data_IF_340434277801
#
_entry.id   IF_340434277801
#
_cell.length_a   1.000
_cell.length_b   1.000
_cell.length_c   1.000
_cell.angle_alpha   90.00
_cell.angle_beta   90.00
_cell.angle_gamma   90.00
#
_symmetry.space_group_name_H-M   'P 1'
#
loop_
_entity.id
_entity.type
_entity.pdbx_description
1 polymer ?
#
# COMPACT_ATOMS: atom_id res chain seq x y z
N UNK A 1 7.78 6.76 21.34
CA UNK A 1 7.89 5.50 20.32
C UNK A 1 7.60 6.48 18.76
N UNK A 2 6.61 6.28 18.77
CA UNK A 2 5.87 7.21 17.19
C UNK A 2 6.21 8.63 17.38
N UNK A 3 7.34 9.06 16.58
CA UNK A 3 6.85 10.59 16.29
C UNK A 3 6.03 11.38 15.09
N UNK A 4 5.98 10.52 14.19
CA UNK A 4 5.19 10.34 13.02
C UNK A 4 4.60 9.26 12.36
N UNK A 5 3.06 9.38 12.09
CA UNK A 5 2.58 7.77 11.33
C UNK A 5 1.91 8.50 10.00
N UNK A 6 2.16 8.43 8.83
CA UNK A 6 1.55 8.69 7.68
C UNK A 6 1.15 8.20 6.78
N UNK A 7 -0.46 7.64 6.41
CA UNK A 7 -0.54 6.52 4.95
C UNK A 7 0.42 6.75 3.67
N UNK A 8 0.28 8.09 3.67
CA UNK A 8 1.43 8.15 2.49
C UNK A 8 2.71 8.57 2.59
N UNK A 9 2.81 8.84 3.75
CA UNK A 9 4.30 9.87 4.32
C UNK A 9 5.17 8.32 4.88
N UNK A 10 4.88 7.46 5.23
CA UNK A 10 5.73 6.31 6.35
C UNK A 10 5.59 7.32 7.67
N UNK A 11 6.71 6.38 8.52
CA UNK A 11 6.90 6.81 9.90
C UNK A 11 7.77 6.52 10.22
N UNK A 12 8.49 7.58 11.37
CA UNK A 12 9.23 7.83 12.07
C UNK A 12 8.97 7.30 13.48
N UNK A 13 9.73 6.25 14.02
CA UNK A 13 10.00 5.31 14.83
C UNK A 13 10.76 5.58 15.56
N UNK A 14 11.33 5.72 17.17
CA UNK A 14 11.99 5.54 18.39
C UNK A 14 11.90 5.02 18.94
N UNK A 15 12.40 3.42 18.81
CA UNK A 15 11.89 2.54 19.50
C UNK A 15 12.91 2.18 20.97
N UNK A 16 14.00 3.37 20.84
CA UNK A 16 15.28 3.55 22.06
C UNK A 16 14.19 4.48 23.25
N UNK A 17 13.00 5.09 22.69
CA UNK A 17 12.14 5.71 24.38
C UNK A 17 11.50 4.93 24.19
N UNK A 18 10.82 4.39 25.76
CA UNK A 18 9.69 3.43 26.24
C UNK A 18 8.43 4.28 25.92
N UNK A 19 7.51 2.99 25.82
CA UNK A 19 6.25 3.79 25.46
C UNK A 19 5.50 4.46 26.72
N UNK A 20 5.75 5.46 26.84
CA UNK A 20 4.69 6.27 27.88
C UNK A 20 3.06 6.47 27.79
N UNK A 21 2.47 5.91 28.50
CA UNK A 21 1.38 6.11 28.55
C UNK A 21 0.62 7.68 29.30
N UNK A 22 0.17 8.44 28.61
CA UNK A 22 0.15 9.96 28.92
C UNK A 22 -1.53 10.36 29.29
N UNK A 23 -2.51 9.18 28.99
CA UNK A 23 -3.63 9.86 29.77
C UNK A 23 -4.49 8.47 30.19
N UNK A 24 -5.46 7.78 30.69
CA UNK A 24 -6.53 7.38 31.53
C UNK A 24 -6.92 7.06 30.05
N UNK A 25 -7.56 5.87 29.45
CA UNK A 25 -8.44 5.35 28.59
C UNK A 25 -9.77 5.14 29.14
N UNK A 26 -11.12 6.07 28.85
CA UNK A 26 -12.17 5.92 29.21
C UNK A 26 -12.88 5.09 28.38
N UNK A 27 -14.30 4.44 28.77
CA UNK A 27 -15.06 3.71 27.68
C UNK A 27 -16.06 4.35 27.46
N UNK A 28 -16.51 4.72 26.05
CA UNK A 28 -17.95 4.95 25.68
C UNK A 28 -18.61 3.82 25.34
N UNK A 29 -19.66 4.67 25.17
CA UNK A 29 -20.76 4.05 24.40
C UNK A 29 -20.87 4.14 23.06
N UNK A 30 -20.60 2.97 21.56
CA UNK A 30 -21.41 3.62 20.71
C UNK A 30 -22.86 4.44 20.39
N UNK A 31 -22.54 5.37 19.96
CA UNK A 31 -24.04 5.76 19.11
C UNK A 31 -24.53 4.80 18.90
N UNK A 32 -26.03 4.75 19.12
CA UNK A 32 -26.86 4.16 18.35
C UNK A 32 -27.61 4.51 17.30
N UNK A 33 -26.91 5.10 16.11
CA UNK A 33 -26.78 5.56 15.06
C UNK A 33 -25.88 4.63 14.19
N UNK A 34 -24.66 4.00 14.74
CA UNK A 34 -23.36 3.49 13.88
C UNK A 34 -24.02 2.10 14.33
N UNK A 35 -23.79 1.40 12.99
CA UNK A 35 -23.47 -0.56 12.61
C UNK A 35 -22.24 -0.59 12.69
N UNK A 36 -22.11 -1.33 13.14
CA UNK A 36 -20.33 -1.96 12.96
C UNK A 36 -20.67 -3.29 11.93
N UNK A 37 -20.10 -3.40 11.53
CA UNK A 37 -20.35 -4.66 10.53
C UNK A 37 -18.88 -5.33 10.21
N UNK A 38 -18.91 -6.54 10.27
CA UNK A 38 -17.46 -7.37 9.30
C UNK A 38 -17.09 -7.34 7.54
N UNK A 39 -15.89 -6.75 7.84
CA UNK A 39 -15.35 -6.54 6.14
C UNK A 39 -15.59 -8.24 5.66
N UNK A 40 -16.40 -7.79 4.47
CA UNK A 40 -16.32 -9.68 3.74
C UNK A 40 -14.63 -10.06 3.13
N UNK A 41 -13.90 -9.09 2.98
CA UNK A 41 -12.78 -9.36 2.43
C UNK A 41 -11.37 -8.43 4.00
N UNK A 42 -10.70 -9.47 3.90
CA UNK A 42 -9.48 -8.99 4.42
C UNK A 42 -8.11 -8.52 3.61
N UNK A 43 -7.50 -7.53 3.85
CA UNK A 43 -5.72 -7.02 3.65
C UNK A 43 -5.10 -8.18 4.37
N UNK A 44 -4.20 -9.02 4.08
CA UNK A 44 -3.03 -9.56 4.85
C UNK A 44 -1.90 -9.46 3.72
N UNK A 45 -0.76 -9.74 4.54
CA UNK A 45 0.78 -10.05 4.33
C UNK A 45 0.61 -11.28 3.76
N UNK A 46 0.93 -11.30 2.18
CA UNK A 46 1.48 -12.78 1.10
C UNK A 46 2.91 -13.37 1.20
N UNK A 47 3.13 -12.21 0.04
CA UNK A 47 4.94 -13.04 -0.43
C UNK A 47 5.82 -12.11 0.19
N UNK A 48 6.46 -13.01 0.63
CA UNK A 48 8.04 -12.35 1.01
C UNK A 48 8.88 -12.14 -0.28
N UNK A 49 9.18 -11.08 -0.60
CA UNK A 49 9.92 -10.85 -1.69
C UNK A 49 11.60 -10.25 -0.42
N UNK A 50 12.39 -10.63 -1.50
CA UNK A 50 13.80 -10.41 -1.07
C UNK A 50 14.50 -9.65 -1.93
N UNK A 51 15.44 -8.77 -1.49
CA UNK A 51 16.04 -8.11 -2.84
C UNK A 51 17.13 -8.89 -3.57
N UNK A 52 16.57 -8.87 -4.99
CA UNK A 52 17.47 -9.55 -6.35
C UNK A 52 18.84 -9.07 -7.00
N UNK A 53 19.08 -8.31 -6.58
CA UNK A 53 20.34 -7.07 -6.51
C UNK A 53 20.61 -6.04 -5.77
N UNK A 54 22.03 -5.65 -5.17
CA UNK A 54 22.59 -4.68 -3.89
C UNK A 54 23.16 -3.72 -5.04
N UNK A 55 22.60 -2.20 -5.63
CA UNK A 55 22.87 -1.10 -6.53
C UNK A 55 23.83 -0.11 -5.18
N UNK A 56 25.27 -0.44 -5.22
CA UNK A 56 25.57 0.70 -4.15
C UNK A 56 25.71 1.77 -4.52
N UNK A 57 25.31 2.88 -3.78
CA UNK A 57 25.36 3.87 -3.70
C UNK A 57 26.65 4.66 -3.15
N UNK A 58 26.42 5.93 -3.03
CA UNK A 58 27.96 6.97 -2.53
C UNK A 58 27.77 7.05 -1.15
N UNK A 59 26.42 6.98 -0.45
CA UNK A 59 26.46 7.19 1.06
C UNK A 59 25.22 6.16 1.43
N UNK A 60 24.24 5.16 0.68
CA UNK A 60 23.69 4.52 1.11
C UNK A 60 23.39 3.52 -0.39
N UNK A 61 22.86 2.25 0.05
CA UNK A 61 22.17 0.88 -1.15
C UNK A 61 21.11 1.28 -1.30
N UNK A 62 20.65 0.92 -2.67
CA UNK A 62 19.44 0.87 -3.43
C UNK A 62 19.18 -1.13 -3.74
N UNK A 63 18.30 -1.11 -3.29
CA UNK A 63 17.93 -2.72 -3.26
C UNK A 63 16.89 -2.90 -4.08
N UNK A 64 17.38 -3.88 -5.17
CA UNK A 64 15.76 -3.47 -6.48
C UNK A 64 15.43 -5.06 -5.92
N UNK A 65 14.21 -5.25 -5.69
CA UNK A 65 13.51 -6.38 -5.82
C UNK A 65 12.97 -7.17 -6.81
N UNK A 66 13.17 -6.56 -8.36
CA UNK A 66 12.81 -7.60 -9.05
C UNK A 66 11.56 -7.14 -9.76
N UNK A 67 10.27 -6.75 -9.11
CA UNK A 67 9.24 -6.93 -9.06
C UNK A 67 8.34 -5.48 -8.17
N UNK A 68 7.62 -4.87 -9.48
CA UNK A 68 7.08 -3.38 -8.38
C UNK A 68 5.82 -3.85 -7.89
N UNK A 69 5.19 -3.55 -6.61
CA UNK A 69 4.44 -4.53 -5.59
C UNK A 69 4.16 -3.30 -4.75
N UNK A 70 2.82 -3.48 -4.55
CA UNK A 70 2.10 -2.76 -3.12
C UNK A 70 2.44 -3.83 -2.12
N UNK A 71 3.01 -3.23 -0.89
CA UNK A 71 3.57 -3.74 0.60
C UNK A 71 4.38 -2.75 1.27
N UNK A 72 5.19 -3.62 2.09
CA UNK A 72 5.89 -2.56 3.41
C UNK A 72 6.95 -3.52 3.17
N UNK A 73 7.86 -2.40 3.53
CA UNK A 73 9.13 -2.64 4.00
C UNK A 73 9.43 -3.76 5.50
N UNK A 74 10.25 -4.11 5.39
CA UNK A 74 10.67 -5.29 6.77
C UNK A 74 11.99 -5.38 7.05
N UNK A 75 12.17 -4.63 8.60
CA UNK A 75 13.73 -4.38 8.58
C UNK A 75 13.86 -5.13 9.91
N UNK A 76 14.46 -6.05 9.65
CA UNK A 76 15.38 -7.21 10.72
C UNK A 76 16.59 -6.05 11.53
N UNK A 77 15.45 -5.78 12.67
CA UNK A 77 16.39 -4.83 14.00
C UNK A 77 17.77 -5.67 14.66
N UNK A 78 17.54 -6.85 14.23
CA UNK A 78 18.82 -7.54 14.80
C UNK A 78 19.86 -7.48 14.13
N UNK A 79 20.22 -6.88 12.97
CA UNK A 79 21.12 -6.54 12.06
C UNK A 79 21.85 -4.83 12.47
N UNK A 80 21.06 -4.16 13.30
CA UNK A 80 21.02 -2.94 13.76
C UNK A 80 21.75 -2.65 14.82
N UNK A 81 22.46 -2.12 15.25
CA UNK A 81 23.37 -1.53 16.95
C UNK A 81 22.04 -0.50 17.28
N UNK A 82 21.74 -0.99 18.45
CA UNK A 82 21.44 -0.04 19.52
C UNK A 82 21.59 1.85 19.49
N UNK A 83 20.36 2.20 19.46
CA UNK A 83 20.22 3.49 18.95
C UNK A 83 21.10 4.06 17.22
N UNK A 84 21.05 3.37 16.72
CA UNK A 84 21.37 3.53 15.33
C UNK A 84 19.76 3.76 14.47
N UNK A 85 19.80 4.36 13.93
CA UNK A 85 18.68 5.20 12.73
C UNK A 85 18.62 4.28 11.55
N UNK A 86 18.04 3.53 11.22
CA UNK A 86 17.91 3.30 9.20
C UNK A 86 16.73 3.79 8.69
N UNK A 87 17.26 4.73 7.45
CA UNK A 87 16.17 5.84 6.72
C UNK A 87 16.22 4.81 5.25
N UNK A 88 14.88 4.25 5.26
CA UNK A 88 14.20 3.40 4.11
C UNK A 88 13.22 4.41 3.18
N UNK A 89 13.78 4.35 1.84
CA UNK A 89 12.82 5.09 1.06
C UNK A 89 12.74 4.24 -0.06
N UNK A 90 11.64 4.63 -0.96
CA UNK A 90 10.44 3.93 -1.28
C UNK A 90 10.60 4.59 -3.27
N UNK A 91 11.09 3.57 -3.87
CA UNK A 91 10.72 4.14 -6.03
C UNK A 91 10.49 3.05 -6.63
N UNK A 92 9.07 3.08 -7.49
CA UNK A 92 8.95 2.13 -8.69
C UNK A 92 10.11 2.13 -10.45
N UNK A 93 11.00 3.13 -10.14
CA UNK A 93 11.76 3.48 -10.96
C UNK A 93 13.18 3.93 -10.42
N UNK A 94 14.09 4.14 -10.81
CA UNK A 94 15.37 4.76 -11.43
C UNK A 94 15.60 5.93 -12.30
N UNK A 95 15.97 7.03 -11.83
CA UNK A 95 16.54 7.88 -12.68
C UNK A 95 17.80 7.31 -13.91
N UNK A 96 17.82 8.29 -14.74
CA UNK A 96 19.00 7.91 -15.54
C UNK A 96 20.49 7.99 -15.21
N UNK A 97 20.53 8.22 -14.03
CA UNK A 97 21.89 8.47 -13.19
C UNK A 97 21.64 6.72 -11.88
N UNK A 98 21.07 6.25 -11.80
CA UNK A 98 20.57 5.13 -11.29
C UNK A 98 20.01 5.38 -9.54
N UNK A 99 19.39 6.35 -9.41
CA UNK A 99 19.10 6.90 -8.00
C UNK A 99 17.69 6.63 -8.33
N UNK A 100 17.02 7.26 -7.06
CA UNK A 100 15.77 6.71 -7.03
C UNK A 100 14.72 7.91 -7.87
N UNK A 101 14.05 7.89 -8.74
CA UNK A 101 12.96 8.74 -9.05
C UNK A 101 12.08 8.55 -8.03
N UNK A 102 11.79 9.65 -7.47
CA UNK A 102 10.48 10.04 -6.85
C UNK A 102 9.47 11.52 -7.35
N UNK A 103 9.47 11.38 -8.62
CA UNK A 103 8.87 12.75 -8.97
C UNK A 103 7.71 12.23 -9.09
N UNK A 104 7.02 11.21 -9.65
CA UNK A 104 5.53 10.31 -9.49
C UNK A 104 5.21 10.19 -7.85
N UNK A 105 5.67 10.18 -6.67
CA UNK A 105 4.91 10.21 -5.50
C UNK A 105 4.35 11.47 -5.14
N UNK A 106 4.52 12.41 -5.83
CA UNK A 106 3.75 13.59 -5.55
C UNK A 106 4.46 14.47 -4.37
N UNK A 107 3.28 14.67 -3.46
CA UNK A 107 3.23 14.28 -1.73
C UNK A 107 3.88 13.91 -1.26
N UNK A 108 3.64 11.90 -1.31
CA UNK A 108 3.70 11.08 -0.70
C UNK A 108 5.42 11.15 0.06
N UNK A 109 5.66 11.21 1.19
CA UNK A 109 6.96 11.14 0.99
C UNK A 109 7.61 9.35 1.39
N UNK A 110 6.99 8.56 1.31
CA UNK A 110 6.93 7.10 1.69
C UNK A 110 8.38 6.64 1.71
N UNK A 111 8.72 7.22 2.87
CA UNK A 111 9.76 6.73 4.47
C UNK A 111 10.01 6.73 5.50
N UNK A 112 10.70 5.46 5.69
CA UNK A 112 10.60 5.01 6.92
C UNK A 112 11.46 5.36 7.54
N UNK A 113 11.81 5.67 8.99
CA UNK A 113 12.57 6.19 9.72
C UNK A 113 12.61 5.43 11.03
N UNK A 114 13.60 4.31 11.58
CA UNK A 114 13.63 3.60 12.37
C UNK A 114 14.87 3.81 13.37
N UNK A 115 14.77 4.21 14.72
CA UNK A 115 15.66 4.01 15.66
C UNK A 115 15.62 2.90 16.62
N UNK A 116 16.62 2.02 16.26
CA UNK A 116 16.92 0.72 16.93
C UNK A 116 16.62 0.86 18.48
N UNK A 117 15.79 0.22 19.20
CA UNK A 117 15.51 0.30 20.45
C UNK A 117 16.39 -1.50 21.10
N UNK A 118 15.91 -1.79 21.82
CA UNK A 118 15.91 -3.04 22.33
C UNK A 118 15.73 -4.89 21.81
N UNK A 119 14.56 -4.22 21.03
CA UNK A 119 13.75 -5.16 20.38
C UNK A 119 14.23 -5.65 19.39
N UNK A 120 14.72 -7.16 19.05
CA UNK A 120 15.48 -8.22 18.01
C UNK A 120 14.28 -8.53 17.39
N UNK A 121 14.16 -8.46 15.84
CA UNK A 121 12.89 -8.98 15.20
C UNK A 121 12.83 -8.09 13.77
N UNK A 122 11.77 -8.58 13.84
CA UNK A 122 11.13 -7.70 12.48
C UNK A 122 9.86 -6.81 12.87
N UNK A 123 10.38 -5.46 11.91
CA UNK A 123 10.00 -4.53 12.52
C UNK A 123 8.73 -4.07 10.98
N UNK A 124 7.59 -4.44 10.80
CA UNK A 124 6.36 -4.10 9.86
C UNK A 124 6.40 -2.64 10.47
N UNK A 125 5.90 -1.92 9.38
CA UNK A 125 5.13 -0.61 9.63
C UNK A 125 4.15 -0.78 9.59
N UNK A 126 2.78 -0.67 10.52
CA UNK A 126 1.68 -1.10 10.95
C UNK A 126 0.99 0.01 10.09
N UNK A 127 1.25 1.60 9.88
CA UNK A 127 0.24 2.56 9.46
C UNK A 127 0.69 3.14 7.95
N UNK A 128 1.36 2.42 7.34
CA UNK A 128 1.46 3.25 5.82
C UNK A 128 1.65 1.31 4.88
N UNK A 129 1.50 1.52 3.67
CA UNK A 129 1.81 0.64 2.58
C UNK A 129 2.79 1.31 1.58
N UNK A 130 3.19 0.47 0.70
CA UNK A 130 4.30 1.68 -0.16
C UNK A 130 3.82 1.05 -1.52
N UNK A 131 4.15 1.95 -2.71
CA UNK A 131 3.99 0.76 -3.87
C UNK A 131 5.36 1.03 -4.55
N UNK A 132 6.29 0.17 -4.73
CA UNK A 132 7.92 0.12 -4.96
C UNK A 132 7.79 -0.96 -6.02
N UNK A 133 9.86 -1.20 -6.14
CA UNK A 133 10.26 -2.36 -6.81
C UNK A 133 11.81 -2.12 -5.84
N UNK A 134 11.97 -0.50 -5.76
CA UNK A 134 13.42 -0.03 -5.33
C UNK A 134 13.67 0.50 -3.58
N UNK A 135 13.93 0.09 -2.96
CA UNK A 135 14.28 0.43 -1.30
C UNK A 135 15.46 1.07 -1.19
N UNK A 136 15.94 2.52 -0.85
CA UNK A 136 17.27 2.68 -0.65
C UNK A 136 17.24 2.80 1.16
N UNK A 137 18.60 2.66 1.21
CA UNK A 137 18.95 1.92 2.53
C UNK A 137 20.04 3.00 3.00
N UNK A 138 19.77 4.05 3.82
CA UNK A 138 20.92 4.94 4.60
C UNK A 138 21.00 4.90 6.12
N UNK A 139 21.85 5.37 6.35
CA UNK A 139 22.08 5.64 8.08
C UNK A 139 22.47 4.46 8.89
N UNK A 140 22.79 3.18 8.04
CA UNK A 140 23.36 2.09 8.73
C UNK A 140 23.88 1.30 7.72
N UNK A 141 25.04 0.76 8.11
CA UNK A 141 25.68 -0.24 7.12
C UNK A 141 25.03 -1.32 6.54
N UNK A 142 24.38 -1.31 5.47
CA UNK A 142 23.75 -2.50 5.16
C UNK A 142 24.15 -4.11 4.83
N UNK A 143 23.33 -5.32 5.32
CA UNK A 143 23.81 -6.76 5.32
C UNK A 143 22.82 -7.25 4.89
N UNK A 144 23.15 -8.24 4.22
CA UNK A 144 22.08 -9.18 3.53
C UNK A 144 21.35 -9.83 4.29
N UNK A 145 19.65 -10.13 3.78
CA UNK A 145 19.05 -10.31 4.95
C UNK A 145 18.31 -8.95 6.17
N UNK A 146 19.39 -8.25 5.83
CA UNK A 146 17.99 -7.01 7.13
C UNK A 146 17.20 -6.32 6.77
N UNK A 147 17.15 -6.66 5.04
CA UNK A 147 15.49 -5.98 4.64
C UNK A 147 15.11 -6.46 3.64
N UNK A 148 13.38 -6.99 4.11
CA UNK A 148 12.90 -7.58 2.91
C UNK A 148 11.38 -6.88 2.72
N UNK A 149 10.64 -7.52 1.97
CA UNK A 149 9.09 -7.24 1.46
C UNK A 149 8.27 -7.81 1.99
N UNK A 150 7.36 -7.28 2.35
CA UNK A 150 5.91 -8.36 2.50
C UNK A 150 4.74 -7.34 1.47
N UNK A 151 4.35 -8.20 0.31
CA UNK A 151 3.38 -7.69 -0.26
C UNK A 151 2.36 -7.72 0.39
N UNK A 152 1.42 -6.55 -0.01
CA UNK A 152 -0.16 -6.25 1.06
C UNK A 152 -1.36 -6.40 0.30
N UNK A 153 -2.09 -7.24 0.24
CA UNK A 153 -3.55 -6.85 -0.42
C UNK A 153 -4.68 -7.87 -0.25
N UNK A 154 -5.68 -7.48 -0.55
CA UNK A 154 -7.13 -8.61 -0.08
C UNK A 154 -6.96 -9.99 -0.52
N UNK A 155 -7.20 -10.75 0.63
CA UNK A 155 -6.79 -12.00 0.38
C UNK A 155 -8.35 -12.66 -0.88
N UNK A 156 -7.59 -13.30 -1.49
CA UNK A 156 -9.08 -13.39 -2.98
C UNK A 156 -8.10 -15.02 -3.69
N UNK A 157 -9.05 -16.38 -3.67
CA UNK A 157 -8.41 -17.34 -3.99
C UNK A 157 -8.29 -16.78 -5.69
N UNK A 158 -7.46 -17.23 -5.88
CA UNK A 158 -6.58 -16.96 -7.47
C UNK A 158 -7.33 -18.29 -8.98
N UNK A 159 -8.25 -17.71 -9.36
CA UNK A 159 -8.96 -18.84 -10.06
C UNK A 159 -8.72 -18.72 -11.55
N UNK A 160 -7.75 -18.08 -12.04
CA UNK A 160 -7.66 -17.53 -13.61
C UNK A 160 -5.98 -17.91 -13.88
N UNK A 161 -5.66 -18.73 -14.51
CA UNK A 161 -4.14 -19.17 -14.80
C UNK A 161 -4.04 -19.25 -16.16
N UNK A 162 -3.12 -18.02 -16.87
CA UNK A 162 -2.51 -17.45 -18.13
C UNK A 162 -1.37 -18.27 -18.61
N UNK A 163 -0.89 -19.30 -19.75
CA UNK A 163 0.68 -19.59 -19.93
C UNK A 163 0.78 -19.03 -21.56
N UNK A 164 1.98 -18.51 -22.03
CA UNK A 164 2.08 -18.51 -23.35
C UNK A 164 3.56 -18.75 -23.46
N UNK A 165 4.24 -19.73 -24.87
CA UNK A 165 5.62 -19.48 -25.32
C UNK A 165 6.15 -17.84 -25.50
N UNK A 166 5.19 -17.13 -26.17
CA UNK A 166 5.41 -15.48 -25.67
C UNK A 166 6.03 -14.90 -24.72
N UNK A 167 7.39 -14.75 -24.60
CA UNK A 167 7.64 -14.18 -23.59
C UNK A 167 7.12 -12.79 -22.81
N UNK A 168 6.88 -11.87 -24.25
CA UNK A 168 6.61 -10.22 -24.05
C UNK A 168 5.10 -10.35 -23.31
N UNK A 169 3.80 -11.07 -23.90
CA UNK A 169 2.14 -11.21 -23.38
C UNK A 169 3.09 -12.34 -22.14
N UNK A 170 3.72 -13.47 -21.64
CA UNK A 170 3.38 -13.60 -20.70
C UNK A 170 3.95 -12.52 -19.51
N UNK A 171 4.92 -11.95 -19.87
CA UNK A 171 5.50 -10.57 -18.72
C UNK A 171 4.41 -9.71 -18.89
N UNK A 172 3.67 -9.38 -19.84
CA UNK A 172 2.28 -8.79 -19.33
C UNK A 172 1.30 -9.14 -18.43
N UNK A 173 1.27 -10.28 -18.77
CA UNK A 173 -0.06 -11.46 -18.00
C UNK A 173 0.34 -10.88 -16.18
N UNK A 174 1.53 -11.47 -16.39
CA UNK A 174 2.43 -10.88 -14.63
C UNK A 174 2.08 -9.61 -14.61
N UNK A 175 2.45 -8.81 -15.37
CA UNK A 175 2.57 -7.17 -14.82
C UNK A 175 0.82 -7.43 -14.24
N UNK A 176 0.15 -7.71 -15.52
CA UNK A 176 -1.03 -7.44 -15.17
C UNK A 176 -2.02 -8.23 -13.68
N UNK A 177 -1.37 -9.07 -12.96
CA UNK A 177 -1.35 -10.04 -11.93
C UNK A 177 -0.69 -9.08 -10.25
N UNK A 178 0.44 -8.82 -10.58
CA UNK A 178 0.93 -7.68 -9.89
C UNK A 178 0.22 -6.60 -9.87
N UNK A 179 -0.48 -5.89 -10.55
CA UNK A 179 -0.89 -4.58 -10.70
C UNK A 179 -2.14 -5.28 -10.13
N UNK A 180 -3.09 -5.58 -10.28
CA UNK A 180 -4.50 -6.04 -9.41
C UNK A 180 -3.91 -6.46 -8.10
N UNK A 181 -3.00 -7.19 -7.50
CA UNK A 181 -2.52 -7.27 -5.95
C UNK A 181 -1.97 -5.80 -5.45
N UNK A 182 -1.29 -4.91 -6.11
CA UNK A 182 -1.07 -3.93 -5.68
C UNK A 182 -2.10 -3.04 -5.50
N UNK A 183 -3.37 -2.91 -5.78
CA UNK A 183 -4.55 -2.22 -6.14
C UNK A 183 -5.75 -2.20 -5.57
N UNK A 184 -5.58 -3.89 -4.88
CA UNK A 184 -6.78 -4.53 -4.58
C UNK A 184 -6.84 -4.35 -3.61
N UNK A 185 -6.75 -3.19 -2.30
CA UNK A 185 -6.54 -3.10 -1.44
C UNK A 185 -7.63 -2.65 -0.45
N UNK A 186 -8.40 -3.86 0.23
CA UNK A 186 -10.08 -3.65 0.43
C UNK A 186 -11.31 -2.75 -0.59
N UNK A 187 -10.43 -2.01 -1.19
CA UNK A 187 -11.47 -1.57 -2.63
C UNK A 187 -10.43 -1.23 -3.38
N UNK A 188 -10.78 -1.17 -4.96
CA UNK A 188 -10.29 -0.93 -5.99
C UNK A 188 -9.51 0.47 -6.19
N UNK A 189 -8.38 0.64 -5.76
CA UNK A 189 -7.34 1.96 -5.33
C UNK A 189 -6.80 1.76 -7.10
N UNK A 190 -6.73 3.38 -7.17
CA UNK A 190 -6.18 3.81 -8.69
C UNK A 190 -4.62 4.07 -8.84
N UNK A 191 -4.32 3.52 -7.42
CA UNK A 191 -2.59 3.63 -7.64
C UNK A 191 -1.86 3.08 -5.73
N UNK A 192 -0.57 2.85 -5.86
CA UNK A 192 -0.19 2.35 -4.71
C UNK A 192 0.54 2.95 -3.78
N UNK A 193 1.64 4.13 -4.92
CA UNK A 193 2.53 4.68 -4.61
C UNK A 193 2.38 6.18 -4.20
N UNK A 194 1.40 6.90 -4.30
CA UNK A 194 1.55 8.44 -4.38
C UNK A 194 0.20 8.70 -3.41
N UNK A 195 0.20 10.07 -2.83
CA UNK A 195 -0.78 10.20 -2.10
C UNK A 195 -2.10 10.70 -2.87
N UNK A 196 -2.78 9.81 -3.48
CA UNK A 196 -4.02 9.08 -3.80
C UNK A 196 -4.41 8.03 -3.60
N UNK A 197 -4.58 6.97 -4.01
CA UNK A 197 -4.94 5.61 -3.71
C UNK A 197 -6.71 5.59 -2.80
N UNK A 198 -7.46 5.98 -4.08
CA UNK A 198 -8.91 6.04 -3.90
C UNK A 198 -8.95 4.81 -4.91
N UNK A 199 -10.91 4.55 -4.25
CA UNK A 199 -11.78 3.60 -5.03
C UNK A 199 -11.83 4.48 -6.18
N UNK A 200 -11.49 4.73 -7.01
CA UNK A 200 -12.46 5.49 -8.55
C UNK A 200 -12.95 4.29 -9.25
N UNK A 201 -14.72 5.41 -9.42
CA UNK A 201 -15.52 4.15 -9.71
C UNK A 201 -15.05 4.09 -11.42
N UNK A 202 -14.43 4.64 -12.18
CA UNK A 202 -14.10 4.42 -13.69
C UNK A 202 -13.01 3.68 -13.71
N UNK A 203 -11.87 3.64 -12.94
CA UNK A 203 -10.94 2.84 -12.73
C UNK A 203 -11.55 1.27 -12.28
N UNK A 204 -11.89 0.95 -11.18
CA UNK A 204 -12.59 0.19 -11.18
C UNK A 204 -13.53 -0.40 -12.01
N UNK A 205 -14.52 0.29 -12.70
CA UNK A 205 -15.29 -0.15 -13.56
C UNK A 205 -14.26 -0.81 -14.70
N UNK A 206 -13.17 -0.24 -15.46
CA UNK A 206 -12.99 -0.90 -16.73
C UNK A 206 -11.91 -1.77 -15.94
N UNK A 207 -11.39 -2.24 -15.29
CA UNK A 207 -10.30 -3.18 -14.65
C UNK A 207 -11.42 -4.75 -13.73
N UNK A 208 -12.68 -4.32 -13.61
CA UNK A 208 -13.64 -5.18 -12.94
C UNK A 208 -13.55 -6.90 -13.72
N UNK A 209 -13.59 -6.99 -14.54
CA UNK A 209 -14.06 -7.92 -15.25
C UNK A 209 -12.34 -8.91 -15.86
N UNK A 210 -11.54 -8.25 -15.94
CA UNK A 210 -10.12 -8.71 -16.23
C UNK A 210 -10.01 -8.85 -14.37
N UNK A 211 -9.94 -8.19 -13.51
CA UNK A 211 -9.87 -8.51 -11.79
C UNK A 211 -10.61 -10.06 -11.78
N UNK A 212 -11.66 -10.46 -12.35
CA UNK A 212 -12.85 -11.39 -12.19
C UNK A 212 -12.01 -12.55 -12.83
N UNK A 213 -11.52 -12.53 -13.96
CA UNK A 213 -10.68 -13.56 -15.06
C UNK A 213 -9.79 -14.44 -13.80
N UNK A 214 -9.17 -13.43 -13.17
CA UNK A 214 -8.12 -13.71 -12.27
C UNK A 214 -7.89 -14.40 -10.97
N UNK A 215 -8.69 -13.91 -10.50
CA UNK A 215 -9.14 -14.27 -8.60
C UNK A 215 -10.89 -14.49 -8.42
N UNK A 216 -11.15 -15.12 -7.70
CA UNK A 216 -12.18 -14.59 -7.23
C UNK A 216 -12.47 -13.46 -6.48
N UNK A 217 -13.33 -12.22 -7.03
CA UNK A 217 -13.38 -11.27 -6.62
C UNK A 217 -14.99 -10.93 -5.93
N UNK A 218 -15.48 -11.98 -5.44
CA UNK A 218 -17.23 -11.47 -5.35
C UNK A 218 -17.35 -11.13 -3.84
N UNK A 219 -16.71 -11.16 -3.00
CA UNK A 219 -16.24 -10.73 -1.79
C UNK A 219 -15.66 -9.24 -1.84
N UNK A 220 -15.01 -8.95 -2.80
CA UNK A 220 -13.97 -7.94 -2.66
C UNK A 220 -15.48 -6.70 -3.49
N UNK A 221 -16.07 -7.17 -4.55
CA UNK A 221 -16.69 -6.67 -5.05
C UNK A 221 -18.19 -6.15 -4.65
N UNK A 222 -18.43 -7.19 -3.66
CA UNK A 222 -19.95 -6.86 -3.02
C UNK A 222 -20.03 -6.21 -1.74
N UNK A 223 -18.34 -6.34 -0.94
CA UNK A 223 -17.88 -4.81 0.16
C UNK A 223 -18.08 -3.73 -0.50
N UNK A 224 -17.48 -3.30 -1.73
CA UNK A 224 -17.02 -2.28 -2.74
C UNK A 224 -18.17 -1.79 -2.97
N UNK A 225 -18.98 -2.24 -3.73
CA UNK A 225 -20.56 -2.42 -4.34
C UNK A 225 -21.67 -1.65 -3.40
N UNK A 226 -21.66 -2.48 -2.47
CA UNK A 226 -22.42 -1.93 -0.86
C UNK A 226 -21.53 -0.30 -0.71
N UNK A 227 -20.59 -0.09 -0.50
CA UNK A 227 -20.34 1.44 -0.23
C UNK A 227 -20.26 2.38 -1.21
N UNK A 228 -20.77 2.05 -2.45
CA UNK A 228 -21.10 2.86 -3.71
C UNK A 228 -22.38 2.87 -3.19
N UNK A 229 -23.20 1.84 -3.27
CA UNK A 229 -24.82 2.20 -2.90
C UNK A 229 -25.57 2.73 -1.41
N UNK A 230 -24.46 2.77 -0.53
CA UNK A 230 -24.80 3.89 0.55
C UNK A 230 -24.31 5.42 0.30
N UNK A 231 -23.29 5.61 -0.63
CA UNK A 231 -23.06 6.79 -1.34
C UNK A 231 -23.85 7.56 -1.77
N UNK A 232 -24.98 6.54 -3.00
CA UNK A 232 -25.59 6.91 -3.38
C UNK A 232 -26.89 6.94 -2.81
N UNK A 233 -27.56 6.41 -2.10
CA UNK A 233 -28.20 7.04 -0.71
C UNK A 233 -28.39 8.35 -0.22
N UNK A 234 -26.58 8.48 0.40
CA UNK A 234 -26.48 9.50 1.00
C UNK A 234 -26.80 11.08 0.19
N UNK A 235 -26.95 10.83 -1.09
CA UNK A 235 -26.81 11.51 -2.06
C UNK A 235 -28.31 12.11 -3.00
N UNK A 236 -28.90 13.29 -2.16
CA UNK A 236 -30.25 13.75 -3.10
C UNK A 236 -30.90 13.32 -3.78
N UNK A 237 -29.92 13.55 -5.14
CA UNK A 237 -29.90 13.39 -6.28
C UNK A 237 -29.70 11.76 -7.42
N UNK A 238 -29.06 11.17 -6.21
CA UNK A 238 -28.85 9.99 -6.33
C UNK A 238 -27.56 9.51 -7.40
N UNK A 239 -26.67 10.37 -7.34
CA UNK A 239 -25.70 10.26 -8.16
C UNK A 239 -24.60 9.05 -7.70
N UNK A 240 -23.64 8.80 -8.88
CA UNK A 240 -22.98 7.65 -8.20
C UNK A 240 -21.22 8.75 -7.92
N UNK A 241 -20.42 8.99 -6.73
CA UNK A 241 -19.48 9.82 -6.56
C UNK A 241 -18.17 8.76 -7.52
N UNK A 242 -17.23 9.90 -7.84
CA UNK A 242 -16.04 9.60 -8.45
C UNK A 242 -15.28 8.69 -8.15
N UNK A 243 -15.30 8.93 -6.63
CA UNK A 243 -14.47 7.89 -5.63
C UNK A 243 -15.38 7.29 -4.69
N UNK A 244 -14.88 5.90 -4.63
CA UNK A 244 -15.72 5.14 -3.41
C UNK A 244 -14.80 4.84 -2.17
N UNK A 245 -14.81 5.10 -0.91
CA UNK A 245 -15.53 6.15 -0.27
C UNK A 245 -15.37 7.38 -1.03
N UNK A 246 -16.36 8.05 -0.49
CA UNK A 246 -16.30 9.40 -0.82
C UNK A 246 -15.53 10.65 -0.05
N UNK A 247 -14.19 10.91 -0.21
CA UNK A 247 -13.97 12.02 0.66
C UNK A 247 -14.64 13.87 0.60
N UNK A 248 -15.22 13.46 1.53
CA UNK A 248 -16.20 15.28 2.04
C UNK A 248 -17.40 15.22 1.18
N UNK A 249 -17.77 16.16 0.88
CA UNK A 249 -19.07 16.72 0.16
C UNK A 249 -18.58 17.01 -1.25
N UNK A 250 -17.07 16.89 -1.35
CA UNK A 250 -16.59 17.32 -3.10
C UNK A 250 -16.58 16.08 -4.04
N UNK A 251 -17.43 14.78 -3.51
CA UNK A 251 -17.04 13.89 -4.25
C UNK A 251 -17.88 13.65 -5.49
N UNK A 252 -19.02 14.36 -5.26
CA UNK A 252 -20.04 14.48 -6.53
C UNK A 252 -19.32 15.78 -7.38
N UNK A 253 -18.39 15.41 -7.91
CA UNK A 253 -17.83 15.95 -9.09
C UNK A 253 -18.01 16.11 -10.64
N UNK A 254 -17.85 17.09 -11.58
CA UNK A 254 -17.78 17.32 -12.44
C UNK A 254 -17.22 15.64 -13.65
N UNK A 255 -16.41 15.28 -12.90
CA UNK A 255 -16.03 13.75 -13.47
C UNK A 255 -17.46 12.87 -13.40
N UNK A 256 -18.10 12.38 -12.08
CA UNK A 256 -19.33 11.83 -12.28
C UNK A 256 -20.40 12.08 -13.60
N UNK A 257 -20.48 13.49 -13.76
CA UNK A 257 -20.93 14.00 -14.78
C UNK A 257 -20.40 13.84 -16.67
N UNK A 258 -19.17 13.30 -16.40
CA UNK A 258 -18.44 12.59 -17.45
C UNK A 258 -18.36 11.36 -18.08
N UNK A 259 -19.20 10.70 -16.68
CA UNK A 259 -19.53 9.17 -16.90
C UNK A 259 -18.58 8.22 -16.28
N UNK A 260 -17.28 8.78 -15.39
CA UNK A 260 -16.44 8.02 -14.80
C UNK A 260 -17.27 7.43 -13.86
N UNK A 261 -18.31 7.59 -13.24
CA UNK A 261 -18.91 6.71 -12.12
C UNK A 261 -20.37 6.01 -12.79
N UNK A 262 -20.62 5.60 -14.07
CA UNK A 262 -21.46 4.62 -14.58
C UNK A 262 -21.11 3.22 -14.65
#
# INVERSE_FOLDING_TARGET
FWDYAGFYDGEVVDASRPLEIKCPVVKTALSSSVSLEPTLCKVEYHETLKPMEVIKGKDSVILDFGQNHGGVPVINTSFMEKGSTVKVRSAEILDKNGDLYRGNLRKAKSTILYTKGDYEGEYIPPFTYMGYRYLEISGVDYREGMISSKALYTSMERTGYFHTSNKDIQKLYDNIIWGQKSNYIEIPTDCPQRDERMGYTGDGHVFALTGAYNYDTQAFWHNWLRDLALGQKDNSEGYIGSTVPAQGKSGIGFLSMLGWGN
#
